data_IF_082496147407
#
_entry.id   IF_082496147407
#
_cell.length_a   1.000
_cell.length_b   1.000
_cell.length_c   1.000
_cell.angle_alpha   90.00
_cell.angle_beta   90.00
_cell.angle_gamma   90.00
#
_symmetry.space_group_name_H-M   'P 1'
#
loop_
_entity.id
_entity.type
_entity.pdbx_description
1 polymer ?
#
# COMPACT_ATOMS: atom_id res chain seq x y z
N UNK A 1 -12.23 8.27 -18.03
CA UNK A 1 -11.16 8.90 -17.55
C UNK A 1 -10.90 9.44 -16.05
N UNK A 2 -10.42 8.83 -14.94
CA UNK A 2 -10.05 9.72 -13.90
C UNK A 2 -9.02 10.38 -13.27
N UNK A 3 -9.02 11.41 -13.13
CA UNK A 3 -8.20 12.34 -12.54
C UNK A 3 -7.49 11.62 -11.04
N UNK A 4 -6.29 11.40 -11.09
CA UNK A 4 -5.32 10.90 -9.90
C UNK A 4 -4.76 11.73 -9.45
N UNK A 5 -4.46 12.05 -8.14
CA UNK A 5 -3.54 12.86 -7.29
C UNK A 5 -2.50 12.08 -6.97
N UNK A 6 -1.08 12.59 -7.66
CA UNK A 6 0.45 12.47 -7.54
C UNK A 6 1.26 13.52 -6.76
N UNK A 7 2.14 13.02 -6.40
CA UNK A 7 3.04 13.77 -5.65
C UNK A 7 3.49 15.03 -6.23
N UNK A 8 3.36 15.10 -8.01
CA UNK A 8 3.71 16.32 -8.47
C UNK A 8 2.78 16.92 -9.21
N UNK A 9 1.42 16.42 -9.25
CA UNK A 9 0.56 16.98 -9.66
C UNK A 9 -0.82 16.09 -9.81
N UNK A 10 -1.64 16.51 -10.41
CA UNK A 10 -2.66 15.07 -11.28
C UNK A 10 -2.30 14.74 -12.66
N UNK A 11 -2.75 13.54 -12.37
CA UNK A 11 -2.17 12.46 -13.69
C UNK A 11 -4.03 11.46 -14.25
N UNK A 12 -3.73 11.55 -15.64
CA UNK A 12 -5.61 10.77 -15.74
C UNK A 12 -4.93 8.96 -15.52
N UNK A 13 -5.77 8.52 -15.40
CA UNK A 13 -5.84 7.04 -14.58
C UNK A 13 -5.12 5.89 -16.07
N UNK A 14 -5.20 6.65 -16.92
CA UNK A 14 -4.11 5.90 -18.32
C UNK A 14 -3.07 6.19 -18.30
N UNK A 15 -2.43 7.22 -17.48
CA UNK A 15 -1.04 7.24 -17.56
C UNK A 15 -0.45 6.67 -16.66
N UNK A 16 -1.18 5.53 -15.12
CA UNK A 16 -0.40 4.98 -14.84
C UNK A 16 0.60 3.99 -15.08
N UNK A 17 0.99 3.47 -16.06
CA UNK A 17 1.52 2.35 -16.34
C UNK A 17 1.76 1.33 -15.80
N UNK A 18 2.89 0.21 -15.67
CA UNK A 18 3.46 -0.32 -14.51
C UNK A 18 3.02 0.12 -13.34
N UNK A 19 2.21 -0.52 -12.14
CA UNK A 19 2.25 0.16 -11.02
C UNK A 19 2.77 -1.02 -9.87
N UNK A 20 3.60 -0.86 -9.31
CA UNK A 20 4.06 -1.36 -7.61
C UNK A 20 2.65 -0.34 -7.23
N UNK A 21 1.89 -1.17 -6.15
CA UNK A 21 0.30 -1.01 -5.52
C UNK A 21 1.16 -0.84 -4.06
N UNK A 22 2.28 -1.13 -4.02
CA UNK A 22 2.76 -1.18 -1.98
C UNK A 22 4.00 -1.13 -1.93
N UNK A 23 4.27 0.25 -1.77
CA UNK A 23 5.96 0.45 -1.21
C UNK A 23 5.86 1.62 -0.91
N UNK A 24 7.34 1.42 -0.36
CA UNK A 24 7.63 3.29 0.95
C UNK A 24 9.07 3.45 0.57
N UNK A 25 8.89 4.64 0.01
CA UNK A 25 10.28 5.38 -0.42
C UNK A 25 11.51 5.45 0.67
N UNK A 26 9.96 5.93 1.76
CA UNK A 26 10.92 5.81 3.38
C UNK A 26 9.96 5.71 4.52
N UNK A 27 10.12 4.45 5.29
CA UNK A 27 9.56 4.40 6.53
C UNK A 27 10.13 4.84 8.20
N UNK A 28 9.74 5.78 8.87
CA UNK A 28 10.42 6.40 9.85
C UNK A 28 9.71 6.35 11.15
N UNK A 29 10.28 5.65 12.35
CA UNK A 29 8.98 6.13 13.67
C UNK A 29 9.06 7.87 14.06
N UNK A 30 7.90 8.13 13.86
CA UNK A 30 7.54 9.46 13.24
C UNK A 30 7.94 10.71 14.83
N UNK A 31 7.70 9.97 15.88
CA UNK A 31 7.92 10.61 17.07
C UNK A 31 9.54 10.21 17.55
N UNK A 32 10.47 9.34 16.92
CA UNK A 32 11.85 9.04 17.11
C UNK A 32 12.51 10.29 16.50
N UNK A 33 12.15 10.19 15.09
CA UNK A 33 12.60 11.63 14.12
C UNK A 33 12.50 12.30 14.16
N UNK A 34 11.36 13.06 14.87
CA UNK A 34 11.31 14.68 15.31
C UNK A 34 12.28 14.94 16.60
N UNK A 35 12.17 13.79 17.35
CA UNK A 35 13.08 14.47 18.64
C UNK A 35 14.64 13.75 18.38
N UNK A 36 14.95 12.94 17.83
CA UNK A 36 16.11 13.12 17.52
C UNK A 36 17.07 12.54 15.73
N UNK A 37 16.39 14.25 14.92
CA UNK A 37 16.82 14.45 13.64
C UNK A 37 18.12 13.49 13.46
N UNK A 38 19.29 13.89 14.54
CA UNK A 38 20.50 13.63 14.20
C UNK A 38 20.75 11.72 13.99
N UNK A 39 19.92 11.30 14.23
CA UNK A 39 20.00 9.60 14.33
C UNK A 39 19.99 9.35 12.31
N UNK A 40 19.06 10.21 12.24
CA UNK A 40 18.59 10.21 10.56
C UNK A 40 19.71 10.43 9.74
N UNK A 41 19.86 9.97 8.41
CA UNK A 41 21.10 10.42 7.28
C UNK A 41 19.95 10.72 6.20
N UNK A 42 19.68 12.22 5.74
CA UNK A 42 18.48 12.41 4.55
C UNK A 42 19.56 12.30 3.38
N UNK A 43 20.53 12.18 3.24
CA UNK A 43 21.23 12.13 2.00
C UNK A 43 21.41 11.23 1.59
N UNK A 44 21.55 9.92 2.58
CA UNK A 44 21.94 8.83 2.15
C UNK A 44 20.71 8.25 2.09
N UNK A 45 19.49 8.77 2.54
CA UNK A 45 18.39 7.89 2.38
C UNK A 45 17.42 8.35 0.95
N UNK A 46 18.05 9.69 0.45
CA UNK A 46 17.86 10.52 -0.26
C UNK A 46 18.33 9.49 -2.08
N UNK A 47 19.45 9.70 -1.78
CA UNK A 47 20.46 8.36 -2.24
C UNK A 47 19.75 7.10 -2.93
N UNK A 48 19.70 6.90 -1.51
CA UNK A 48 18.74 5.07 -1.83
C UNK A 48 17.67 5.04 -2.24
N UNK A 49 16.63 6.16 -1.82
CA UNK A 49 15.20 6.35 -2.52
C UNK A 49 15.64 6.31 -4.07
N UNK A 50 16.33 7.13 -4.48
CA UNK A 50 16.63 7.78 -6.51
C UNK A 50 17.29 6.45 -6.70
N UNK A 51 18.30 5.45 -5.95
CA UNK A 51 18.79 4.57 -6.84
C UNK A 51 17.71 3.58 -7.05
N UNK A 52 17.16 3.04 -5.91
CA UNK A 52 16.16 2.05 -6.18
C UNK A 52 14.65 2.61 -7.24
N UNK A 53 14.10 3.73 -7.33
CA UNK A 53 13.30 4.10 -8.08
C UNK A 53 13.53 4.01 -9.47
N UNK A 54 15.39 4.42 -9.87
CA UNK A 54 15.48 4.46 -11.26
C UNK A 54 15.84 2.70 -11.46
N UNK A 55 16.45 1.95 -10.68
CA UNK A 55 16.43 0.38 -10.89
C UNK A 55 14.88 0.05 -11.34
N UNK A 56 14.06 0.10 -10.56
CA UNK A 56 12.06 0.16 -10.79
C UNK A 56 11.90 0.36 -12.60
N UNK A 57 12.40 1.89 -12.55
CA UNK A 57 11.99 2.37 -14.01
C UNK A 57 12.57 1.93 -14.94
N UNK A 58 13.70 0.81 -14.76
CA UNK A 58 14.30 0.88 -16.01
C UNK A 58 14.24 -0.50 -16.32
N UNK A 59 13.06 -1.20 -15.71
CA UNK A 59 12.28 -2.43 -15.85
C UNK A 59 11.25 -2.12 -15.90
N UNK A 60 10.59 -1.05 -16.70
CA UNK A 60 9.27 -0.54 -16.98
C UNK A 60 8.18 -0.26 -16.09
N UNK A 61 8.95 0.25 -14.67
CA UNK A 61 7.63 0.81 -13.67
C UNK A 61 7.74 2.27 -13.85
N UNK A 62 6.19 2.72 -13.87
CA UNK A 62 5.99 3.80 -14.10
C UNK A 62 5.74 4.83 -13.13
N UNK A 63 5.13 4.16 -11.88
CA UNK A 63 3.82 4.53 -11.07
C UNK A 63 4.40 3.47 -9.61
N UNK A 64 4.44 4.17 -8.41
CA UNK A 64 4.49 3.43 -7.16
C UNK A 64 3.20 3.73 -6.08
N UNK A 65 2.93 3.60 -5.47
CA UNK A 65 1.67 3.59 -4.47
C UNK A 65 2.38 3.73 -3.25
N UNK A 66 2.72 4.63 -2.33
CA UNK A 66 3.55 4.81 -1.23
C UNK A 66 2.14 5.16 -0.35
N UNK A 67 2.07 3.82 0.43
CA UNK A 67 1.29 4.34 1.56
C UNK A 67 1.67 4.46 3.30
N UNK A 68 3.19 5.24 3.17
CA UNK A 68 3.56 6.41 4.31
C UNK A 68 2.61 6.70 4.39
N UNK A 69 1.80 6.88 5.74
CA UNK A 69 0.96 7.73 6.47
C UNK A 69 1.44 8.28 7.74
N UNK A 70 0.54 8.63 8.41
CA UNK A 70 1.10 9.03 10.18
C UNK A 70 1.09 7.76 10.90
N UNK A 71 2.20 7.81 11.50
CA UNK A 71 2.58 6.28 12.28
C UNK A 71 3.78 5.76 11.37
N UNK A 72 4.13 6.33 10.49
CA UNK A 72 4.78 5.49 8.99
C UNK A 72 6.03 6.64 8.65
N UNK A 73 6.38 8.08 9.40
CA UNK A 73 6.88 8.90 8.90
C UNK A 73 6.62 9.33 7.89
N UNK A 74 5.18 9.32 6.96
CA UNK A 74 4.87 10.38 5.81
C UNK A 74 5.56 12.01 5.89
N UNK A 75 6.12 11.81 4.63
CA UNK A 75 7.02 13.21 3.71
C UNK A 75 7.03 13.37 2.35
N UNK A 76 5.88 13.95 2.19
CA UNK A 76 5.04 14.49 0.75
C UNK A 76 6.18 15.20 0.39
N UNK A 77 7.07 16.22 0.65
CA UNK A 77 8.17 16.69 0.05
C UNK A 77 9.42 16.08 -0.61
N UNK A 78 9.80 14.83 0.26
CA UNK A 78 10.54 13.99 0.00
C UNK A 78 9.96 12.68 -1.04
N UNK A 79 8.75 12.47 -0.95
CA UNK A 79 8.46 11.75 -2.20
C UNK A 79 8.30 12.26 -3.35
N UNK A 80 7.59 14.04 -3.25
CA UNK A 80 7.87 14.90 -4.39
C UNK A 80 9.52 14.83 -4.93
N UNK A 81 10.33 15.75 -4.22
CA UNK A 81 11.42 15.50 -4.77
C UNK A 81 12.01 14.15 -5.23
N UNK A 82 12.09 13.13 -4.79
CA UNK A 82 12.37 11.94 -5.24
C UNK A 82 11.88 11.41 -6.55
N UNK A 83 10.21 11.75 -6.75
CA UNK A 83 9.42 11.72 -7.99
C UNK A 83 9.97 12.58 -9.17
N UNK A 84 10.06 13.82 -8.68
CA UNK A 84 11.08 14.71 -9.41
C UNK A 84 12.38 14.33 -10.31
N UNK A 85 12.88 13.79 -9.29
CA UNK A 85 14.55 13.71 -9.83
C UNK A 85 14.56 12.24 -10.59
N UNK A 86 13.49 11.21 -10.39
CA UNK A 86 13.72 9.84 -11.17
C UNK A 86 12.32 9.72 -12.58
N UNK A 87 11.00 10.62 -12.39
CA UNK A 87 10.29 10.61 -13.49
C UNK A 87 9.53 9.40 -13.12
N UNK A 88 9.66 8.74 -11.91
CA UNK A 88 8.62 7.97 -11.64
C UNK A 88 7.81 8.41 -10.39
N UNK A 89 6.31 8.35 -10.87
CA UNK A 89 5.36 9.02 -10.73
C UNK A 89 5.10 7.99 -9.41
N UNK A 90 4.55 8.89 -8.10
CA UNK A 90 4.37 8.54 -6.67
C UNK A 90 3.20 8.72 -6.32
N UNK A 91 2.33 8.21 -5.74
CA UNK A 91 1.31 8.49 -5.01
C UNK A 91 1.32 8.03 -3.66
N UNK A 92 1.05 9.40 -3.07
CA UNK A 92 0.90 9.38 -1.83
C UNK A 92 -0.54 9.20 -1.32
N UNK A 93 -0.45 8.02 -0.01
CA UNK A 93 -2.00 7.82 0.77
C UNK A 93 -1.82 9.06 2.20
N UNK A 94 -3.04 9.16 2.53
CA UNK A 94 -3.96 9.34 3.87
C UNK A 94 -4.35 8.47 5.01
N UNK A 95 -4.31 8.62 6.22
CA UNK A 95 -4.83 7.74 7.49
C UNK A 95 -3.85 7.79 8.54
N UNK A 96 -3.93 6.50 9.09
CA UNK A 96 -2.99 6.40 10.17
C UNK A 96 -2.69 5.04 10.33
N UNK A 97 -1.56 4.90 10.61
CA UNK A 97 -1.14 3.16 10.66
C UNK A 97 -0.76 3.08 12.51
N UNK A 98 -2.11 1.89 13.04
CA UNK A 98 -1.44 1.88 14.07
C UNK A 98 -2.25 0.51 14.17
N UNK A 99 -1.20 -0.06 15.13
CA UNK A 99 -2.39 -1.47 15.67
C UNK A 99 -2.94 -1.47 16.96
N UNK A 100 -2.89 -0.53 18.23
CA UNK A 100 -3.23 -0.39 19.26
C UNK A 100 -4.29 0.49 19.56
N UNK A 101 -3.51 1.76 19.43
CA UNK A 101 -3.96 3.14 19.87
C UNK A 101 -3.63 4.52 19.10
N UNK A 102 -4.39 5.75 19.02
CA UNK A 102 -4.23 6.52 18.00
C UNK A 102 -3.80 7.59 19.40
N UNK A 103 -3.13 8.63 18.89
CA UNK A 103 -2.75 9.71 19.52
C UNK A 103 -3.71 10.42 20.51
N UNK A 104 -3.93 10.70 21.53
CA UNK A 104 -4.91 11.38 22.53
C UNK A 104 -5.67 12.63 21.45
N UNK A 105 -5.13 13.47 20.45
CA UNK A 105 -5.63 14.27 19.53
C UNK A 105 -6.60 13.68 18.74
N UNK A 106 -6.87 12.74 18.76
CA UNK A 106 -7.47 12.11 17.97
C UNK A 106 -8.44 11.29 18.64
N UNK A 107 -8.33 10.68 19.86
CA UNK A 107 -9.26 9.92 20.56
C UNK A 107 -10.34 10.51 21.37
N UNK A 108 -10.03 11.66 21.73
CA UNK A 108 -10.86 12.84 22.32
C UNK A 108 -11.60 13.21 21.36
N UNK A 109 -11.71 13.09 20.20
CA UNK A 109 -12.43 13.56 18.79
C UNK A 109 -13.55 12.77 18.27
N UNK A 110 -14.42 13.03 17.77
CA UNK A 110 -15.16 12.22 16.89
C UNK A 110 -14.48 11.44 15.55
N UNK A 111 -15.29 10.50 14.88
CA UNK A 111 -14.84 9.92 14.13
C UNK A 111 -15.14 10.98 12.70
N UNK A 112 -15.79 11.67 12.76
CA UNK A 112 -15.94 13.01 11.48
C UNK A 112 -14.74 14.01 11.42
N UNK A 113 -14.35 14.44 12.85
CA UNK A 113 -13.33 15.06 12.35
C UNK A 113 -11.94 14.53 12.40
N UNK A 114 -11.91 13.31 12.55
CA UNK A 114 -10.72 12.25 11.91
C UNK A 114 -10.96 12.41 10.56
N UNK A 115 -11.93 11.55 9.88
CA UNK A 115 -12.01 11.87 8.56
C UNK A 115 -12.26 13.32 7.71
N UNK A 116 -12.60 14.76 8.27
CA UNK A 116 -12.39 16.17 7.73
C UNK A 116 -10.51 15.94 7.53
N UNK A 117 -9.78 15.46 8.46
CA UNK A 117 -8.37 15.72 8.22
C UNK A 117 -7.90 15.09 7.41
N UNK A 118 -8.64 13.92 6.86
CA UNK A 118 -8.15 12.84 5.29
C UNK A 118 -8.69 13.54 4.26
N UNK A 119 -9.49 14.35 4.35
CA UNK A 119 -10.67 14.61 3.36
C UNK A 119 -9.71 15.75 3.12
N UNK A 120 -9.31 16.86 4.17
CA UNK A 120 -8.07 17.81 3.76
C UNK A 120 -7.18 17.66 3.20
N UNK A 121 -6.32 16.15 3.34
CA UNK A 121 -4.95 15.91 2.88
C UNK A 121 -5.25 15.30 1.28
N UNK A 122 -6.56 14.71 1.14
CA UNK A 122 -7.04 14.75 -0.24
C UNK A 122 -7.19 15.68 -1.40
N UNK A 123 -8.42 17.01 -0.65
CA UNK A 123 -9.08 17.93 -1.38
C UNK A 123 -7.88 19.19 -1.04
N UNK A 124 -7.26 19.52 -0.29
CA UNK A 124 -6.13 20.96 0.03
C UNK A 124 -4.54 20.64 -0.25
N UNK A 125 -4.23 19.42 0.79
CA UNK A 125 -3.06 19.14 0.99
C UNK A 125 -2.63 18.76 1.83
N UNK A 126 -1.33 18.44 2.31
CA UNK A 126 -0.63 16.90 2.85
C UNK A 126 -0.09 18.30 3.89
N UNK A 127 0.24 18.26 5.04
CA UNK A 127 1.54 18.44 5.98
C UNK A 127 1.60 20.03 5.48
N UNK A 128 0.88 20.66 4.89
CA UNK A 128 0.64 22.56 4.80
C UNK A 128 1.36 22.83 3.19
N UNK A 129 1.38 20.97 2.56
CA UNK A 129 1.84 21.53 1.58
C UNK A 129 0.68 21.36 0.32
N UNK A 130 0.43 21.84 -1.18
CA UNK A 130 -0.53 21.21 -2.02
C UNK A 130 -0.52 20.30 -2.59
N UNK A 131 0.26 19.20 -1.91
CA UNK A 131 0.60 17.46 -2.69
C UNK A 131 -0.72 17.19 -1.75
N UNK A 132 -1.64 16.41 -2.51
CA UNK A 132 -2.34 15.62 -2.49
C UNK A 132 -2.25 14.58 -2.29
N UNK A 133 -3.40 14.19 -1.38
CA UNK A 133 -2.84 12.50 -1.23
C UNK A 133 -3.77 11.44 -2.37
N UNK A 134 -3.37 10.39 -3.10
CA UNK A 134 -4.40 10.01 -3.84
C UNK A 134 -5.58 8.62 -3.14
N UNK A 135 -4.70 8.40 -2.05
CA UNK A 135 -5.58 7.18 -1.16
C UNK A 135 -5.72 7.21 0.01
N UNK A 136 -6.51 6.21 0.11
CA UNK A 136 -6.24 6.28 2.29
C UNK A 136 -5.73 5.02 2.91
N UNK A 137 -5.23 4.65 3.76
CA UNK A 137 -4.36 3.83 4.14
C UNK A 137 -4.63 3.74 5.19
N UNK A 138 -5.27 2.32 6.05
CA UNK A 138 -5.67 2.02 7.52
C UNK A 138 -4.77 0.93 7.55
N UNK A 139 -4.55 0.18 9.02
CA UNK A 139 -3.93 -1.13 9.32
C UNK A 139 -4.71 -1.78 10.78
N UNK A 140 -4.64 -3.16 10.40
CA UNK A 140 -5.29 -4.08 11.58
C UNK A 140 -3.91 -5.45 11.41
N UNK A 141 -3.31 -5.50 12.41
CA UNK A 141 -2.29 -6.52 12.42
C UNK A 141 -3.07 -7.86 13.83
N UNK A 142 -2.58 -8.59 13.95
CA UNK A 142 -2.85 -9.83 15.17
C UNK A 142 -2.77 -9.71 16.26
N UNK A 143 -2.94 -8.61 16.71
CA UNK A 143 -4.00 -8.06 17.79
C UNK A 143 -5.17 -7.91 17.39
N UNK A 144 -5.52 -8.03 16.27
CA UNK A 144 -7.06 -7.85 15.62
C UNK A 144 -7.95 -6.36 16.17
N UNK A 145 -9.03 -6.27 16.07
CA UNK A 145 -9.55 -5.10 16.35
C UNK A 145 -9.77 -4.35 17.13
N UNK A 146 -8.95 -3.57 17.71
CA UNK A 146 -8.69 -2.68 18.85
C UNK A 146 -9.51 -1.26 18.63
N UNK A 147 -10.21 -0.97 19.33
CA UNK A 147 -11.42 0.48 19.72
C UNK A 147 -11.04 1.26 18.78
N UNK A 148 -9.15 1.53 19.07
CA UNK A 148 -9.01 2.86 18.27
C UNK A 148 -8.89 2.32 16.86
N UNK A 149 -8.14 1.45 16.41
CA UNK A 149 -8.02 0.95 15.25
C UNK A 149 -9.38 0.63 14.12
N UNK A 150 -10.49 0.74 14.98
CA UNK A 150 -12.30 0.07 14.73
C UNK A 150 -12.44 2.13 14.09
N UNK A 151 -12.13 2.68 15.21
CA UNK A 151 -12.25 4.28 14.88
C UNK A 151 -11.13 4.89 13.76
N UNK A 152 -10.41 4.12 13.36
CA UNK A 152 -9.33 4.77 12.36
C UNK A 152 -9.90 4.30 10.82
N UNK A 153 -11.02 3.24 11.22
CA UNK A 153 -10.89 2.71 10.02
C UNK A 153 -12.74 2.95 9.48
N UNK A 154 -13.50 3.17 10.64
CA UNK A 154 -14.60 4.00 10.24
C UNK A 154 -14.16 5.44 9.58
N UNK A 155 -13.21 6.29 10.38
CA UNK A 155 -12.59 7.89 9.45
C UNK A 155 -12.20 7.55 8.08
N UNK A 156 -11.74 6.45 7.87
CA UNK A 156 -11.17 6.03 6.52
C UNK A 156 -12.41 5.70 5.68
N UNK A 157 -13.16 5.09 6.24
CA UNK A 157 -14.92 5.06 5.64
C UNK A 157 -15.63 6.31 5.56
N UNK A 158 -15.67 6.87 6.00
CA UNK A 158 -16.18 8.11 5.65
C UNK A 158 -15.62 9.42 4.64
N UNK A 159 -13.97 9.02 5.08
CA UNK A 159 -13.50 9.70 4.23
C UNK A 159 -13.43 9.61 2.53
N UNK A 160 -13.45 7.83 2.43
CA UNK A 160 -14.12 7.61 1.36
C UNK A 160 -14.83 8.02 0.60
N UNK A 161 -16.12 7.65 1.26
CA UNK A 161 -17.95 8.07 0.92
C UNK A 161 -17.97 9.46 0.17
N UNK A 162 -16.96 10.28 0.92
CA UNK A 162 -17.26 11.83 1.04
C UNK A 162 -15.94 12.54 -0.62
N UNK A 163 -14.97 11.20 -0.76
CA UNK A 163 -13.60 12.22 -1.58
C UNK A 163 -14.08 10.60 -2.70
N UNK A 164 -14.06 9.82 -2.99
CA UNK A 164 -14.35 8.62 -3.56
C UNK A 164 -12.75 8.65 -4.25
N UNK A 165 -12.38 8.58 -3.41
CA UNK A 165 -10.88 8.18 -3.35
C UNK A 165 -10.50 6.53 -2.92
N UNK A 166 -9.83 5.69 -3.32
CA UNK A 166 -9.95 4.70 -2.73
C UNK A 166 -9.11 3.97 -1.61
N UNK A 167 -9.07 3.20 -1.01
CA UNK A 167 -9.13 2.37 0.29
C UNK A 167 -7.80 0.71 0.29
N UNK A 168 -6.50 1.24 0.15
CA UNK A 168 -5.48 0.15 1.17
C UNK A 168 -5.61 0.06 2.76
N UNK A 169 -5.67 -1.52 3.11
CA UNK A 169 -5.63 -1.88 3.85
C UNK A 169 -4.14 -2.44 4.11
N UNK A 170 -3.88 -2.87 5.76
CA UNK A 170 -2.97 -3.26 6.12
C UNK A 170 -3.58 -4.68 7.12
N UNK A 171 -3.56 -5.60 6.42
CA UNK A 171 -4.14 -6.74 7.51
C UNK A 171 -3.36 -8.21 7.67
N UNK A 172 -3.96 -9.01 8.84
CA UNK A 172 -3.22 -10.43 9.23
C UNK A 172 -4.10 -10.93 8.92
N UNK A 173 -3.95 -12.26 7.75
CA UNK A 173 -4.23 -13.31 7.14
C UNK A 173 -4.63 -14.56 8.28
N UNK A 174 -3.68 -14.96 9.28
CA UNK A 174 -3.70 -15.57 10.27
C UNK A 174 -4.80 -15.16 11.43
N UNK A 175 -5.04 -14.07 11.67
CA UNK A 175 -6.03 -13.85 12.58
C UNK A 175 -7.36 -12.88 12.02
N UNK A 176 -7.70 -13.05 10.58
CA UNK A 176 -8.72 -13.00 9.78
C UNK A 176 -9.09 -11.35 9.93
N UNK A 177 -8.08 -10.89 10.14
CA UNK A 177 -8.09 -9.00 10.13
C UNK A 177 -8.78 -8.20 8.91
N UNK A 178 -8.62 -9.05 7.86
CA UNK A 178 -9.22 -8.46 6.42
C UNK A 178 -10.11 -8.86 6.46
N UNK A 179 -10.82 -9.49 7.03
CA UNK A 179 -12.66 -10.22 7.04
C UNK A 179 -13.35 -9.27 8.16
N UNK A 180 -12.75 -8.70 8.93
CA UNK A 180 -12.89 -7.63 10.14
C UNK A 180 -13.13 -6.23 9.54
N UNK A 181 -12.15 -6.17 9.04
CA UNK A 181 -11.93 -4.75 8.46
C UNK A 181 -12.99 -4.64 7.12
N UNK A 182 -13.34 -5.49 6.31
CA UNK A 182 -14.82 -5.30 5.53
C UNK A 182 -15.69 -5.55 6.14
N UNK A 183 -16.08 -6.35 6.96
CA UNK A 183 -17.37 -5.82 8.05
C UNK A 183 -17.36 -4.78 8.38
N UNK A 184 -16.40 -3.58 9.08
CA UNK A 184 -16.80 -2.59 9.49
C UNK A 184 -16.46 -1.19 8.14
N UNK A 185 -16.23 -1.65 7.18
CA UNK A 185 -16.07 -0.80 5.58
C UNK A 185 -17.92 -0.81 5.61
N UNK A 186 -18.40 -2.08 5.12
CA UNK A 186 -19.34 -2.40 4.55
C UNK A 186 -20.23 -1.62 5.23
N UNK A 187 -20.43 -2.14 7.02
CA UNK A 187 -21.38 -1.27 7.64
C UNK A 187 -21.35 0.69 7.48
N UNK A 188 -20.45 1.03 7.32
CA UNK A 188 -19.99 2.63 7.04
C UNK A 188 -20.57 2.55 5.12
N UNK A 189 -20.75 1.49 4.62
CA UNK A 189 -21.53 2.09 3.55
C UNK A 189 -20.43 2.00 2.34
N UNK A 190 -19.63 1.71 2.56
CA UNK A 190 -18.34 1.74 1.54
C UNK A 190 -18.73 0.46 0.79
N UNK A 191 -18.32 0.53 -0.89
CA UNK A 191 -18.64 -0.62 -1.79
C UNK A 191 -16.65 -0.86 -1.84
N UNK A 192 -17.53 -2.10 -1.48
CA UNK A 192 -15.74 -3.33 -1.27
C UNK A 192 -14.90 -3.47 -2.63
N UNK A 193 -15.49 -3.37 -3.77
CA UNK A 193 -14.98 -2.59 -5.08
C UNK A 193 -13.77 -1.95 -4.77
N UNK A 194 -13.93 -0.54 -4.09
CA UNK A 194 -12.93 -0.30 -3.64
C UNK A 194 -11.41 -0.02 -2.87
N UNK A 195 -11.81 -1.22 -2.43
CA UNK A 195 -11.28 -1.85 -0.85
C UNK A 195 -10.18 -2.90 -1.44
N UNK A 196 -8.81 -2.79 -1.43
CA UNK A 196 -7.36 -3.18 -1.08
C UNK A 196 -7.42 -4.03 0.25
N UNK A 197 -7.65 -5.39 0.36
CA UNK A 197 -6.83 -5.87 1.47
C UNK A 197 -5.63 -6.51 1.21
N UNK A 198 -4.45 -5.71 1.81
CA UNK A 198 -3.07 -5.73 1.54
C UNK A 198 -3.09 -7.13 2.58
N UNK A 199 -2.00 -7.28 2.25
CA UNK A 199 -1.06 -8.59 2.72
C UNK A 199 -1.66 -10.10 2.78
N UNK A 200 -2.63 -10.14 1.90
CA UNK A 200 -3.47 -11.52 1.16
C UNK A 200 -2.41 -12.67 1.01
N UNK A 201 -1.36 -12.28 0.85
CA UNK A 201 -0.14 -13.23 0.37
C UNK A 201 0.82 -13.87 0.96
N UNK A 202 0.07 -13.33 2.81
CA UNK A 202 0.67 -14.05 3.41
C UNK A 202 -0.22 -15.20 4.22
N UNK A 203 -0.37 -16.13 3.61
CA UNK A 203 -1.02 -16.98 3.75
C UNK A 203 -1.37 -17.92 2.80
N UNK A 204 -1.27 -18.94 2.72
CA UNK A 204 -1.96 -19.92 1.28
C UNK A 204 -3.38 -20.79 1.89
N UNK A 205 -4.40 -19.98 3.12
CA UNK A 205 -5.15 -20.74 2.90
C UNK A 205 -6.60 -19.89 1.79
N UNK A 206 -6.67 -20.19 0.82
CA UNK A 206 -7.32 -20.03 -0.21
C UNK A 206 -8.57 -19.89 0.06
N UNK A 207 -9.39 -20.75 1.13
CA UNK A 207 -10.83 -20.28 1.28
C UNK A 207 -10.88 -19.05 2.36
N UNK A 208 -9.48 -18.40 3.03
CA UNK A 208 -9.65 -17.17 3.20
C UNK A 208 -9.95 -16.00 2.28
N UNK A 209 -8.42 -16.55 1.55
CA UNK A 209 -8.91 -15.43 0.39
C UNK A 209 -9.96 -15.65 -0.42
N UNK A 210 -10.72 -16.31 -0.82
CA UNK A 210 -11.63 -16.30 -1.45
C UNK A 210 -12.66 -15.62 -0.61
N UNK A 211 -13.03 -15.61 0.55
CA UNK A 211 -14.17 -15.08 1.27
C UNK A 211 -14.25 -13.44 1.19
N UNK A 212 -12.71 -13.11 1.14
CA UNK A 212 -12.32 -11.63 1.06
C UNK A 212 -13.18 -11.08 -0.61
N UNK A 213 -12.19 -12.16 -1.55
CA UNK A 213 -12.57 -11.43 -2.99
C UNK A 213 -14.31 -11.98 -3.32
N UNK A 214 -14.95 -13.00 -2.86
CA UNK A 214 -16.67 -13.04 -2.74
C UNK A 214 -17.05 -11.73 -2.06
N UNK A 215 -16.80 -11.07 -1.46
CA UNK A 215 -17.13 -10.04 -1.32
C UNK A 215 -16.44 -8.56 -1.99
N UNK A 216 -15.84 -8.68 -3.00
CA UNK A 216 -15.73 -7.57 -4.29
C UNK A 216 -14.47 -6.95 -4.22
N UNK A 217 -13.76 -7.61 -2.96
CA UNK A 217 -12.29 -6.57 -2.52
C UNK A 217 -11.43 -7.00 -3.49
N UNK A 218 -10.37 -6.19 -3.88
CA UNK A 218 -9.25 -6.52 -4.56
C UNK A 218 -7.95 -7.15 -3.18
N UNK A 219 -7.30 -8.13 -3.46
CA UNK A 219 -6.17 -8.43 -2.56
C UNK A 219 -4.91 -7.83 -2.74
N UNK A 220 -3.94 -7.45 -2.00
CA UNK A 220 -2.22 -7.63 -1.95
C UNK A 220 -1.81 -8.75 -1.94
N UNK A 221 -1.37 -9.32 -2.93
CA UNK A 221 -0.19 -10.46 -3.27
C UNK A 221 1.13 -9.34 -3.15
N UNK A 222 1.47 -9.08 -1.93
CA UNK A 222 2.13 -7.68 -2.01
C UNK A 222 3.29 -7.48 -0.52
N UNK A 223 4.00 -8.76 -0.55
CA UNK A 223 4.89 -8.85 0.27
C UNK A 223 6.39 -9.44 -0.12
N UNK A 224 6.45 -10.11 -1.54
CA UNK A 224 6.86 -10.37 -1.95
C UNK A 224 8.50 -10.28 -1.58
N UNK A 225 9.41 -11.12 -1.57
CA UNK A 225 10.80 -10.69 -1.06
C UNK A 225 11.05 -11.24 0.84
N UNK A 226 10.04 -10.97 1.44
CA UNK A 226 9.75 -10.98 2.68
C UNK A 226 9.57 -12.97 3.49
N UNK A 227 10.44 -13.40 3.09
CA UNK A 227 9.88 -15.12 3.25
C UNK A 227 10.54 -15.38 4.86
N UNK A 228 10.21 -14.23 5.62
CA UNK A 228 10.26 -15.11 7.29
C UNK A 228 8.66 -14.75 7.09
N UNK A 229 7.99 -14.12 6.83
CA UNK A 229 6.64 -14.46 6.46
C UNK A 229 6.32 -15.48 5.65
N UNK A 230 6.71 -15.50 4.50
CA UNK A 230 5.91 -16.88 3.44
C UNK A 230 7.02 -16.99 2.22
N UNK A 231 7.04 -18.53 1.86
CA UNK A 231 8.03 -18.38 0.80
C UNK A 231 7.79 -17.63 -0.03
N UNK A 232 8.60 -17.70 -1.55
CA UNK A 232 8.13 -16.99 -2.88
C UNK A 232 7.42 -18.00 -3.86
N UNK A 233 7.77 -19.46 -3.26
CA UNK A 233 7.37 -20.28 -4.09
C UNK A 233 5.81 -20.47 -4.01
N UNK A 234 5.51 -20.66 -2.32
CA UNK A 234 4.07 -20.55 -1.45
C UNK A 234 3.00 -19.48 -1.82
N UNK A 235 4.18 -18.10 -2.16
CA UNK A 235 3.02 -17.37 -2.55
C UNK A 235 2.79 -17.47 -4.13
N UNK A 236 3.67 -17.52 -4.77
CA UNK A 236 3.32 -18.27 -6.49
C UNK A 236 2.00 -18.90 -6.48
N UNK A 237 2.37 -20.27 -5.86
CA UNK A 237 1.51 -20.87 -5.83
C UNK A 237 -0.13 -20.92 -5.42
N UNK A 238 -0.33 -19.74 -4.55
CA UNK A 238 -1.28 -19.10 -4.23
C UNK A 238 -2.05 -18.38 -5.73
N UNK A 239 -1.19 -17.38 -5.85
CA UNK A 239 -1.30 -16.63 -7.15
C UNK A 239 -1.84 -17.66 -8.50
N UNK A 240 -1.13 -18.72 -8.64
CA UNK A 240 -1.17 -19.35 -9.91
C UNK A 240 -2.46 -19.98 -9.32
N UNK A 241 -3.37 -20.50 -8.00
CA UNK A 241 -4.33 -21.46 -8.13
C UNK A 241 -5.51 -20.21 -8.16
N UNK A 242 -5.35 -19.29 -7.96
CA UNK A 242 -6.62 -17.58 -8.14
C UNK A 242 -6.25 -17.24 -9.29
N UNK A 243 -5.28 -17.29 -10.06
CA UNK A 243 -5.57 -16.98 -11.66
C UNK A 243 -5.84 -18.05 -12.23
N UNK A 244 -5.93 -19.45 -12.45
CA UNK A 244 -6.86 -20.83 -12.78
C UNK A 244 -8.54 -20.55 -12.16
N UNK A 245 -8.42 -19.99 -11.32
CA UNK A 245 -9.64 -19.78 -10.92
C UNK A 245 -10.44 -18.45 -11.33
N UNK A 246 -10.01 -17.45 -12.25
CA UNK A 246 -10.42 -16.75 -12.86
C UNK A 246 -9.90 -15.34 -11.73
N UNK A 247 -9.42 -14.85 -11.08
CA UNK A 247 -8.81 -13.93 -10.45
C UNK A 247 -8.14 -12.88 -10.13
N UNK A 248 -7.25 -12.96 -11.30
CA UNK A 248 -6.01 -12.36 -11.52
C UNK A 248 -6.61 -10.82 -11.70
N UNK A 249 -8.06 -10.34 -12.25
CA UNK A 249 -8.96 -9.16 -12.13
C UNK A 249 -9.08 -8.37 -10.59
N UNK A 250 -8.71 -9.45 -9.80
CA UNK A 250 -9.16 -8.92 -8.13
C UNK A 250 -7.45 -8.92 -7.53
N UNK A 251 -6.30 -8.93 -8.25
CA UNK A 251 -5.08 -9.26 -7.68
C UNK A 251 -4.61 -8.38 -7.74
N UNK A 252 -3.47 -7.45 -6.84
CA UNK A 252 -2.30 -6.78 -7.40
C UNK A 252 -1.06 -7.75 -6.83
N UNK A 253 0.16 -7.47 -7.48
CA UNK A 253 1.64 -8.03 -7.10
C UNK A 253 2.51 -6.42 -6.83
N UNK A 254 3.13 -6.77 -5.71
CA UNK A 254 4.01 -5.47 -4.73
C UNK A 254 5.11 -6.79 -3.87
N UNK A 255 5.83 -5.45 -3.10
CA UNK A 255 6.81 -6.29 -2.36
C UNK A 255 6.70 -5.78 -0.94
N UNK A 256 5.59 -4.58 -0.71
CA UNK A 256 5.83 -4.05 0.79
C UNK A 256 7.31 -3.21 1.15
N UNK A 257 8.03 -3.06 0.22
CA UNK A 257 9.48 -2.71 0.41
C UNK A 257 9.63 -1.58 1.03
N UNK A 258 10.69 -1.06 1.30
CA UNK A 258 10.86 0.68 2.47
C UNK A 258 12.53 0.36 1.41
N UNK A 259 12.58 2.18 0.65
CA UNK A 259 13.89 2.19 0.44
C UNK A 259 15.01 1.77 1.47
N UNK A 260 14.24 2.78 2.55
CA UNK A 260 14.95 3.12 4.03
C UNK A 260 13.64 2.64 5.00
N UNK A 261 13.75 1.84 6.05
CA UNK A 261 13.48 1.83 7.15
C UNK A 261 13.70 1.95 8.75
N UNK A 262 13.84 2.34 9.80
CA UNK A 262 14.51 2.45 10.82
C UNK A 262 13.70 1.49 11.95
N UNK A 263 13.03 0.56 11.17
CA UNK A 263 12.35 -0.29 12.70
C UNK A 263 13.70 -1.51 13.15
N UNK A 264 14.51 -1.32 12.04
CA UNK A 264 15.63 -2.26 12.54
C UNK A 264 17.06 -2.21 11.91
N UNK A 265 18.16 -2.51 12.17
CA UNK A 265 19.28 -2.32 11.91
C UNK A 265 18.75 -2.57 10.32
N UNK A 266 19.95 -1.84 9.15
CA UNK A 266 19.83 -2.06 7.42
C UNK A 266 20.75 -3.75 7.02
N UNK A 267 21.79 -4.20 8.30
CA UNK A 267 21.86 -5.32 7.94
C UNK A 267 21.40 -6.89 8.78
N UNK A 268 20.30 -6.60 9.40
CA UNK A 268 19.03 -7.31 9.82
C UNK A 268 18.30 -7.57 8.93
N UNK A 269 17.71 -6.60 8.56
CA UNK A 269 17.06 -6.23 6.76
C UNK A 269 17.78 -7.45 5.65
N UNK A 270 18.99 -7.04 5.65
CA UNK A 270 19.51 -7.72 4.73
C UNK A 270 19.96 -9.26 4.77
N UNK A 271 20.26 -9.71 6.01
CA UNK A 271 20.34 -10.47 6.55
C UNK A 271 19.29 -11.65 6.66
N UNK A 272 18.07 -11.43 6.78
CA UNK A 272 16.64 -12.32 7.26
C UNK A 272 16.27 -12.28 5.70
N UNK A 273 15.96 -11.03 4.69
CA UNK A 273 14.79 -10.92 3.65
C UNK A 273 15.68 -9.89 3.13
N UNK A 274 16.64 -10.94 2.31
CA UNK A 274 17.74 -10.62 0.74
C UNK A 274 16.95 -10.23 -0.05
N UNK A 275 16.06 -10.56 -0.55
CA UNK A 275 14.99 -10.51 -1.56
C UNK A 275 14.03 -9.19 -1.40
N UNK A 276 13.90 -9.00 -0.11
CA UNK A 276 13.38 -7.70 0.05
C UNK A 276 13.61 -6.39 -1.06
N UNK A 277 13.64 -6.57 -2.10
CA UNK A 277 13.89 -5.10 -2.51
C UNK A 277 12.82 -4.77 -3.86
N UNK A 278 12.43 -3.35 -3.79
CA UNK A 278 11.61 -2.91 -5.29
C UNK A 278 11.67 -3.71 -6.25
N UNK A 279 12.66 -4.22 -6.61
CA UNK A 279 12.73 -4.83 -8.36
C UNK A 279 12.34 -6.57 -8.29
N UNK A 280 12.03 -6.88 -6.95
CA UNK A 280 11.94 -8.27 -6.64
C UNK A 280 10.53 -9.10 -7.79
N UNK A 281 9.71 -8.26 -7.50
CA UNK A 281 8.29 -9.31 -7.92
C UNK A 281 8.88 -9.02 -10.28
N UNK A 282 9.32 -7.70 -10.43
CA UNK A 282 9.70 -7.60 -11.83
C UNK A 282 10.66 -8.52 -12.14
N UNK A 283 12.00 -8.81 -11.39
CA UNK A 283 12.98 -9.31 -11.97
C UNK A 283 12.90 -10.96 -11.43
N UNK A 284 12.52 -11.40 -10.41
CA UNK A 284 11.81 -12.93 -10.18
C UNK A 284 10.56 -13.24 -10.38
N UNK A 285 9.43 -12.64 -9.50
CA UNK A 285 8.38 -13.22 -9.36
C UNK A 285 7.39 -13.16 -10.74
N UNK A 286 7.29 -12.68 -11.68
CA UNK A 286 6.76 -12.17 -13.22
C UNK A 286 7.48 -13.23 -13.72
N UNK A 287 8.67 -13.66 -13.84
CA UNK A 287 9.22 -14.58 -15.11
C UNK A 287 9.31 -15.72 -14.22
N UNK A 288 9.20 -16.27 -12.72
CA UNK A 288 8.63 -17.24 -12.24
C UNK A 288 6.52 -17.92 -12.17
N UNK A 289 6.09 -16.79 -12.57
CA UNK A 289 4.97 -16.92 -12.54
C UNK A 289 4.66 -17.12 -14.23
N UNK A 290 4.89 -16.63 -15.17
CA UNK A 290 5.23 -16.98 -16.50
C UNK A 290 5.52 -18.00 -17.05
N UNK A 291 6.75 -18.87 -16.17
CA UNK A 291 6.62 -20.69 -16.30
C UNK A 291 6.00 -21.04 -15.93
N UNK A 292 5.67 -21.20 -15.19
CA UNK A 292 3.96 -21.70 -14.63
C UNK A 292 2.77 -21.63 -15.21
N UNK A 293 2.67 -20.54 -16.18
CA UNK A 293 2.00 -20.95 -17.16
C UNK A 293 0.75 -19.42 -17.20
N UNK A 294 1.15 -19.08 -16.13
CA UNK A 294 0.55 -17.49 -16.26
C UNK A 294 0.66 -16.88 -17.03
N UNK A 295 -0.76 -16.15 -18.04
CA UNK A 295 -0.10 -15.55 -19.52
C UNK A 295 0.03 -13.79 -18.61
N UNK A 296 0.81 -13.67 -19.99
CA UNK A 296 0.98 -11.94 -20.14
C UNK A 296 0.35 -11.26 -20.07
N UNK A 297 -1.41 -11.59 -20.47
CA UNK A 297 -2.55 -10.79 -20.24
C UNK A 297 -3.13 -10.70 -19.10
N UNK A 298 -2.66 -11.76 -17.98
CA UNK A 298 -2.84 -11.83 -16.62
C UNK A 298 -1.94 -10.72 -15.82
N UNK A 299 -0.79 -11.45 -16.40
CA UNK A 299 0.29 -10.10 -15.69
C UNK A 299 -0.07 -8.48 -15.96
N UNK A 300 -0.43 -8.32 -16.83
CA UNK A 300 -1.00 -7.24 -17.61
C UNK A 300 -2.01 -6.48 -16.68
N UNK A 301 -2.75 -7.47 -16.47
CA UNK A 301 -4.66 -7.12 -15.38
C UNK A 301 -3.99 -6.77 -14.24
N UNK A 302 -2.69 -7.72 -13.48
CA UNK A 302 -2.52 -7.19 -12.15
C UNK A 302 -1.33 -6.76 -12.07
N UNK A 303 -1.09 -5.86 -12.82
CA UNK A 303 0.16 -4.38 -12.93
C UNK A 303 -0.27 -3.34 -13.44
N UNK A 304 -1.50 -3.47 -14.15
CA UNK A 304 -1.94 -2.43 -15.06
C UNK A 304 -3.14 -1.70 -15.03
N UNK A 305 -4.60 -2.82 -15.35
CA UNK A 305 -5.21 -2.82 -15.42
C UNK A 305 -6.29 -2.81 -14.04
N UNK A 306 -5.95 -3.73 -12.87
CA UNK A 306 -6.68 -3.52 -11.78
C UNK A 306 -6.30 -2.21 -11.10
N UNK A 307 -5.00 -1.59 -11.19
CA UNK A 307 -4.35 -0.27 -10.70
C UNK A 307 -5.51 1.03 -11.03
N UNK A 308 -5.75 0.77 -12.50
CA UNK A 308 -6.69 1.54 -13.19
C UNK A 308 -7.89 1.69 -12.76
N UNK A 309 -8.98 0.23 -12.53
CA UNK A 309 -10.14 0.05 -12.04
C UNK A 309 -10.38 0.47 -10.71
N UNK A 310 -9.33 0.09 -9.70
CA UNK A 310 -9.06 0.94 -8.58
C UNK A 310 -9.29 2.09 -8.38
N UNK A 311 -8.56 2.79 -9.07
CA UNK A 311 -8.60 4.29 -8.66
C UNK A 311 -9.87 4.84 -9.48
N UNK A 312 -10.22 4.14 -10.36
CA UNK A 312 -11.76 5.00 -11.07
C UNK A 312 -13.05 4.39 -10.07
N UNK A 313 -12.79 3.92 -9.23
CA UNK A 313 -13.97 3.53 -8.29
C UNK A 313 -15.11 2.26 -8.93
N UNK A 314 -14.69 1.36 -10.27
CA UNK A 314 -15.17 0.92 -11.02
C UNK A 314 -15.52 -0.89 -10.62
#
# INVERSE_FOLDING_TARGET
MTEINTVTGKIDSSELGCTLIHEHLRSRSEEVAVQFPRLYDEEFETSEAISQLNEVKARGVNTVCDPTVMGLGRDVLFMERISRETGVQVIAATGIYTYHYIAPHFQNRDIDYMADQFVQDIEVGVQNTSIKAGFLKCATDRQGMQKDVEKVIRGVARAHLRTGVPIMTHSHPASGTGLMQLDILEEEGVNLENVLIGHCGDTTDIEYILRVLDRGAYIGMDRYGIKTRLSTEDRNATVIELVRRGYADRMFLSQDSCCTIDWFPPEVKKASNPDWTMTFVVDEVIPQLKRAGVSDEHIHTMMYENVQRWFAGK
#
